data_IF_877689548054
#
_entry.id   IF_877689548054
#
_cell.length_a   1.000
_cell.length_b   1.000
_cell.length_c   1.000
_cell.angle_alpha   90.00
_cell.angle_beta   90.00
_cell.angle_gamma   90.00
#
_symmetry.space_group_name_H-M   'P 1'
#
loop_
_entity.id
_entity.type
_entity.pdbx_description
1 polymer ?
#
# COMPACT_ATOMS: atom_id res chain seq x y z
N UNK A 1 -0.17 3.03 -13.51
CA UNK A 1 -0.68 3.15 -11.97
C UNK A 1 -1.50 2.25 -11.18
N UNK A 2 -2.78 1.55 -11.30
CA UNK A 2 -3.59 0.69 -11.18
C UNK A 2 -3.33 -0.55 -10.87
N UNK A 3 -2.38 -1.14 -11.66
CA UNK A 3 -0.86 -2.39 -11.71
C UNK A 3 -0.57 -2.42 -10.31
N UNK A 4 0.59 -1.04 -10.17
CA UNK A 4 1.22 -1.10 -8.71
C UNK A 4 0.04 -0.91 -7.79
N UNK A 5 -1.03 -0.22 -7.90
CA UNK A 5 -1.92 -0.17 -6.68
C UNK A 5 -2.63 -0.86 -5.98
N UNK A 6 -2.78 -2.68 -6.87
CA UNK A 6 -2.71 -3.38 -6.55
C UNK A 6 -1.70 -4.55 -6.14
N UNK A 7 -0.45 -4.48 -6.23
CA UNK A 7 0.54 -4.70 -5.74
C UNK A 7 0.93 -4.62 -4.41
N UNK A 8 0.81 -3.38 -4.28
CA UNK A 8 0.69 -2.47 -2.56
C UNK A 8 0.00 -3.24 -1.86
N UNK A 9 -1.71 -3.34 -2.13
CA UNK A 9 -2.76 -3.38 -1.05
C UNK A 9 -2.48 -5.21 -1.15
N UNK A 10 -2.02 -6.23 -2.11
CA UNK A 10 -1.19 -7.27 -2.02
C UNK A 10 -0.83 -7.39 -0.73
N UNK A 11 0.58 -6.69 -0.87
CA UNK A 11 1.39 -6.65 -0.02
C UNK A 11 1.20 -6.38 1.37
N UNK A 12 0.01 -5.11 1.47
CA UNK A 12 -0.60 -4.59 3.12
C UNK A 12 -1.15 -5.78 3.33
N UNK A 13 -1.81 -6.67 2.64
CA UNK A 13 -2.90 -7.74 3.17
C UNK A 13 -2.41 -9.08 3.82
N UNK A 14 -1.32 -9.04 2.50
CA UNK A 14 -0.59 -10.46 2.61
C UNK A 14 0.44 -10.90 3.41
N UNK A 15 1.28 -9.86 3.21
CA UNK A 15 2.33 -9.58 4.31
C UNK A 15 2.38 -8.11 5.70
N UNK A 16 1.36 -7.83 5.79
CA UNK A 16 0.85 -7.14 6.45
C UNK A 16 1.83 -5.82 6.77
N UNK A 17 2.70 -5.20 5.85
CA UNK A 17 3.34 -4.39 5.57
C UNK A 17 2.35 -2.84 5.34
N UNK A 18 3.09 -1.86 6.03
CA UNK A 18 2.78 -0.71 6.06
C UNK A 18 2.62 -0.25 4.58
N UNK A 19 1.77 0.85 4.30
CA UNK A 19 1.65 1.80 3.06
C UNK A 19 3.53 1.83 2.76
N UNK A 20 3.92 2.46 3.57
CA UNK A 20 5.06 3.02 3.85
C UNK A 20 6.27 2.21 3.16
N UNK A 21 6.13 1.00 3.99
CA UNK A 21 7.19 -0.31 3.34
C UNK A 21 6.40 -0.91 2.07
N UNK A 22 5.25 -0.93 1.98
CA UNK A 22 5.16 -1.62 0.46
C UNK A 22 5.57 -0.72 -0.77
N UNK A 23 5.06 0.42 -0.54
CA UNK A 23 6.08 1.49 -1.82
C UNK A 23 7.83 1.52 -1.51
N UNK A 24 7.72 1.42 -0.36
CA UNK A 24 9.57 1.55 -0.42
C UNK A 24 9.94 -0.14 -1.42
N UNK A 25 9.43 -0.88 -0.87
CA UNK A 25 9.13 -2.10 -1.75
C UNK A 25 9.16 -2.83 -3.16
N UNK A 26 8.64 -2.19 -3.52
CA UNK A 26 7.63 -2.17 -4.83
C UNK A 26 8.76 -0.69 -5.67
N UNK A 27 9.24 0.38 -5.24
CA UNK A 27 10.14 1.56 -5.42
C UNK A 27 11.31 0.80 -6.30
N UNK A 28 11.97 0.09 -4.85
CA UNK A 28 13.43 -0.80 -5.11
C UNK A 28 13.18 -1.84 -6.39
N UNK A 29 12.05 -2.29 -7.01
CA UNK A 29 11.83 -2.94 -7.66
C UNK A 29 11.94 -2.45 -9.19
N UNK A 30 10.96 -1.05 -9.17
CA UNK A 30 10.27 -0.45 -10.25
C UNK A 30 10.08 0.56 -9.89
N UNK A 31 10.24 1.64 -10.55
CA UNK A 31 10.11 3.49 -10.63
C UNK A 31 8.07 3.12 -10.64
N UNK A 32 7.68 3.73 -9.61
CA UNK A 32 6.09 4.08 -9.98
C UNK A 32 5.79 5.03 -9.47
N UNK A 33 5.39 5.91 -9.96
CA UNK A 33 4.40 7.05 -9.22
C UNK A 33 3.02 6.61 -9.17
N UNK A 34 2.58 6.47 -8.24
CA UNK A 34 1.08 6.45 -7.91
C UNK A 34 0.24 7.82 -7.81
N UNK A 35 -0.77 7.68 -8.91
CA UNK A 35 -1.67 8.86 -8.29
C UNK A 35 -2.47 9.23 -7.09
N UNK A 36 -2.37 10.65 -7.16
CA UNK A 36 -2.77 11.00 -5.70
C UNK A 36 -4.11 10.28 -5.65
N UNK A 37 -5.33 9.95 -5.99
CA UNK A 37 -5.92 9.42 -5.69
C UNK A 37 -5.96 7.94 -5.17
N UNK A 38 -5.04 7.09 -5.92
CA UNK A 38 -5.02 5.64 -5.68
C UNK A 38 -4.03 5.75 -4.08
N UNK A 39 -3.17 6.91 -3.97
CA UNK A 39 -2.37 7.10 -2.56
C UNK A 39 -3.42 7.11 -1.18
N UNK A 40 -4.81 7.83 -1.75
CA UNK A 40 -5.78 8.19 -0.80
C UNK A 40 -6.56 6.76 -0.52
N UNK A 41 -6.93 6.23 -1.33
CA UNK A 41 -7.51 4.71 -1.11
C UNK A 41 -6.51 3.58 -0.40
N UNK A 42 -5.39 3.21 -0.62
CA UNK A 42 -4.03 2.81 -0.03
C UNK A 42 -4.00 3.46 1.13
N UNK A 43 -4.19 4.91 1.62
CA UNK A 43 -3.99 5.77 3.39
C UNK A 43 -5.14 5.04 4.03
N UNK A 44 -6.58 5.03 3.09
CA UNK A 44 -7.81 4.26 4.04
C UNK A 44 -7.45 2.88 4.26
N UNK A 45 -7.04 1.74 3.46
CA UNK A 45 -6.54 0.75 3.85
C UNK A 45 -5.69 0.60 5.12
N UNK A 46 -4.48 0.96 4.43
CA UNK A 46 -3.51 1.46 5.70
C UNK A 46 -3.84 1.14 6.94
N UNK A 47 -4.87 2.40 7.10
CA UNK A 47 -6.19 2.82 8.22
C UNK A 47 -6.54 1.55 9.30
N UNK A 48 -7.25 1.19 7.94
CA UNK A 48 -7.99 0.34 8.42
C UNK A 48 -7.85 -1.06 8.54
N UNK A 49 -6.38 -1.53 8.12
CA UNK A 49 -5.68 -2.48 8.59
C UNK A 49 -5.36 -2.41 9.77
N UNK A 50 -4.29 -1.50 10.10
CA UNK A 50 -3.69 -0.76 11.43
C UNK A 50 -4.76 -0.64 12.66
N UNK A 51 -5.48 0.14 12.66
CA UNK A 51 -7.25 0.22 13.55
C UNK A 51 -7.43 -1.09 13.92
N UNK A 52 -7.74 -2.36 13.13
CA UNK A 52 -8.08 -3.33 13.50
C UNK A 52 -6.63 -3.80 14.26
N UNK A 53 -5.70 -3.67 14.28
CA UNK A 53 -4.43 -3.87 15.22
C UNK A 53 -4.20 -3.22 16.23
N UNK A 54 -5.40 -2.55 16.90
CA UNK A 54 -5.37 -1.71 17.98
C UNK A 54 -6.93 -2.09 18.87
N UNK A 55 -7.05 -3.00 19.15
CA UNK A 55 -8.10 -3.98 20.17
C UNK A 55 -7.49 -5.23 20.90
#
# INVERSE_FOLDING_TARGET
>A
SRSATLVLAYLMLRQRLSLRQAVLTVRERRWIFPNRGFLHQLRQLDQRLRGECRS
#
